data_IF_921416926545
#
_entry.id   IF_921416926545
#
_cell.length_a   1.000
_cell.length_b   1.000
_cell.length_c   1.000
_cell.angle_alpha   90.00
_cell.angle_beta   90.00
_cell.angle_gamma   90.00
#
_symmetry.space_group_name_H-M   'P 1'
#
loop_
_entity.id
_entity.type
_entity.pdbx_description
1 polymer ?
#
# COMPACT_ATOMS: atom_id res chain seq x y z
N UNK A 1 12.46 2.90 -24.91
CA UNK A 1 10.88 1.77 -24.93
C UNK A 1 10.15 3.20 -24.50
N UNK A 2 8.94 3.66 -23.86
CA UNK A 2 8.00 4.09 -23.67
C UNK A 2 6.56 3.48 -22.77
N UNK A 3 6.55 4.12 -21.61
CA UNK A 3 5.48 3.25 -20.53
C UNK A 3 4.54 4.14 -20.90
N UNK A 4 3.20 3.63 -20.99
CA UNK A 4 1.91 4.08 -21.16
C UNK A 4 1.70 4.64 -19.82
N UNK A 5 1.78 3.76 -18.71
CA UNK A 5 1.75 4.30 -17.47
C UNK A 5 3.03 3.80 -16.28
N UNK A 6 3.61 4.71 -15.57
CA UNK A 6 4.48 4.32 -14.74
C UNK A 6 4.22 5.15 -13.47
N UNK A 7 4.15 3.94 -12.07
CA UNK A 7 3.86 4.78 -11.00
C UNK A 7 5.12 4.10 -10.44
N UNK A 8 5.47 4.91 -9.60
CA UNK A 8 6.84 4.67 -8.41
C UNK A 8 6.30 5.06 -7.18
N UNK A 9 6.78 4.12 -5.86
CA UNK A 9 6.57 3.98 -4.63
C UNK A 9 5.49 4.65 -4.37
N UNK A 10 3.86 4.16 -4.74
CA UNK A 10 2.81 4.50 -4.20
C UNK A 10 2.59 4.06 -3.37
N UNK A 11 1.96 4.66 -2.61
CA UNK A 11 1.07 4.38 -1.29
C UNK A 11 0.04 4.37 -0.93
N UNK A 12 -0.94 3.74 -0.34
CA UNK A 12 -2.34 4.30 0.00
C UNK A 12 -2.64 3.88 1.36
N UNK A 13 -3.08 4.60 2.61
CA UNK A 13 -3.04 4.57 3.85
C UNK A 13 -4.57 5.25 4.25
N UNK A 14 -5.20 4.64 4.93
CA UNK A 14 -6.22 5.00 5.43
C UNK A 14 -6.25 5.66 7.14
N UNK A 15 -7.02 6.73 6.96
CA UNK A 15 -7.47 6.68 8.71
C UNK A 15 -6.87 8.56 8.64
N UNK A 16 -6.67 9.10 9.82
CA UNK A 16 -6.54 10.42 9.77
C UNK A 16 -5.42 10.88 10.36
N UNK A 17 -4.28 12.00 9.48
CA UNK A 17 -3.15 11.87 9.81
C UNK A 17 -1.93 10.59 9.04
N UNK A 18 -2.55 10.91 8.33
CA UNK A 18 -1.83 8.92 7.35
C UNK A 18 -0.17 9.17 7.37
N UNK A 19 0.45 10.80 7.29
CA UNK A 19 1.69 10.97 7.41
C UNK A 19 2.82 10.02 8.30
N UNK A 20 1.77 9.56 9.63
CA UNK A 20 2.52 9.45 10.79
C UNK A 20 2.83 7.28 10.48
N UNK A 21 2.42 6.76 9.81
CA UNK A 21 2.79 5.75 9.05
C UNK A 21 3.76 5.51 8.16
N UNK A 22 4.37 6.48 7.76
CA UNK A 22 5.55 6.24 7.17
C UNK A 22 6.67 6.54 8.18
N UNK A 23 6.95 7.08 9.39
CA UNK A 23 7.86 6.63 10.42
C UNK A 23 8.07 6.00 10.66
N UNK A 24 6.76 5.04 10.42
CA UNK A 24 6.77 3.54 11.51
C UNK A 24 7.36 2.66 9.91
N UNK A 25 6.49 2.74 9.05
CA UNK A 25 7.31 2.05 7.72
C UNK A 25 8.88 1.90 7.56
N UNK A 26 9.11 3.05 7.83
CA UNK A 26 10.68 3.29 7.60
C UNK A 26 11.55 2.89 8.50
N UNK A 27 10.67 2.49 9.83
CA UNK A 27 11.63 1.75 11.13
C UNK A 27 10.67 0.44 10.78
N UNK A 28 10.57 -0.18 9.62
CA UNK A 28 10.64 -1.71 9.20
C UNK A 28 9.10 -2.81 9.88
N UNK A 29 8.07 -1.64 10.79
CA UNK A 29 7.23 -2.22 11.15
C UNK A 29 5.85 -2.95 10.39
N UNK A 30 5.62 -3.90 10.74
CA UNK A 30 4.26 -4.57 9.43
C UNK A 30 3.13 -3.96 9.81
N UNK A 31 2.34 -3.90 8.73
CA UNK A 31 0.51 -3.48 8.62
C UNK A 31 -0.16 -3.03 10.21
N UNK A 32 0.27 -4.60 10.35
CA UNK A 32 -0.67 -4.81 12.05
C UNK A 32 -0.11 -4.61 12.60
N UNK A 33 1.14 -4.43 12.92
CA UNK A 33 1.84 -3.03 14.38
C UNK A 33 1.71 -1.57 13.94
N UNK A 34 1.58 -1.07 12.84
CA UNK A 34 1.22 -0.25 12.23
C UNK A 34 -0.07 0.09 12.62
N UNK A 35 -1.37 0.00 12.06
CA UNK A 35 -3.00 -0.23 12.75
C UNK A 35 -2.75 -0.45 14.30
N UNK A 36 -2.39 -1.12 14.50
CA UNK A 36 -2.64 -1.38 16.64
C UNK A 36 -2.08 0.31 17.17
N UNK A 37 -0.55 0.53 16.85
CA UNK A 37 -0.28 1.50 16.92
C UNK A 37 -0.89 2.76 16.94
N UNK A 38 -1.84 2.88 15.67
CA UNK A 38 -1.89 4.26 14.89
C UNK A 38 -3.16 4.67 14.81
N UNK A 39 -4.29 3.41 14.09
CA UNK A 39 -5.26 3.39 14.19
C UNK A 39 -5.21 3.08 12.58
N UNK A 40 -3.95 4.00 11.93
CA UNK A 40 -4.12 3.91 10.32
C UNK A 40 -3.92 2.19 9.52
N UNK A 41 -4.30 2.26 8.18
CA UNK A 41 -4.71 0.95 7.72
C UNK A 41 -4.04 1.21 6.40
N UNK A 42 -2.84 0.62 6.34
CA UNK A 42 -2.30 0.44 4.50
C UNK A 42 -2.86 -0.25 3.77
N UNK A 43 -3.32 0.50 2.70
CA UNK A 43 -3.96 -0.38 1.79
C UNK A 43 -2.85 -0.65 0.53
N UNK A 44 -2.09 0.23 0.19
CA UNK A 44 -1.18 0.29 -0.61
C UNK A 44 0.79 0.60 -0.26
N UNK A 45 1.16 -0.65 -0.62
CA UNK A 45 2.65 -0.34 -0.10
C UNK A 45 3.55 -0.50 -0.89
N UNK A 46 4.34 0.60 -0.61
CA UNK A 46 5.81 0.75 -2.10
C UNK A 46 5.23 -0.05 -3.54
N UNK A 47 3.98 0.11 -3.85
CA UNK A 47 3.45 -0.50 -5.78
C UNK A 47 4.20 0.64 -6.62
N UNK A 48 5.14 -0.29 -7.07
CA UNK A 48 5.56 -0.11 -8.18
C UNK A 48 5.50 -1.20 -9.72
N UNK A 49 5.10 -0.22 -10.66
CA UNK A 49 4.26 -0.80 -12.09
C UNK A 49 4.45 0.56 -13.18
N UNK A 50 4.98 -0.30 -14.22
CA UNK A 50 4.95 -0.08 -15.60
C UNK A 50 4.45 -1.03 -16.69
N UNK A 51 3.46 -0.12 -17.40
CA UNK A 51 2.35 -0.60 -18.12
C UNK A 51 2.97 0.03 -19.69
N UNK A 52 2.87 -0.71 -20.99
CA UNK A 52 3.23 -0.58 -22.06
C UNK A 52 1.70 -0.13 -22.72
N UNK A 53 1.72 0.48 -23.66
CA UNK A 53 0.82 0.81 -24.97
C UNK A 53 0.47 -0.79 -25.42
N UNK A 54 -0.84 -1.01 -25.26
CA UNK A 54 -1.57 -2.22 -25.66
C UNK A 54 -0.75 -3.60 -24.75
N UNK A 55 -0.88 -3.33 -23.73
CA UNK A 55 -0.48 -4.45 -22.81
C UNK A 55 -1.83 -4.17 -21.71
N UNK A 56 -2.20 -5.53 -22.27
CA UNK A 56 -3.34 -6.14 -20.59
C UNK A 56 -2.78 -6.25 -19.33
N UNK A 57 -2.94 -5.77 -18.33
CA UNK A 57 -2.10 -5.56 -17.22
C UNK A 57 -3.17 -5.92 -16.06
N UNK A 58 -3.45 -7.12 -15.60
CA UNK A 58 -4.51 -7.71 -14.95
C UNK A 58 -3.82 -7.06 -13.19
N UNK A 59 -4.69 -7.12 -12.14
CA UNK A 59 -4.70 -7.08 -10.89
C UNK A 59 -5.41 -7.66 -10.17
N UNK A 60 -4.82 -8.87 -9.54
CA UNK A 60 -5.53 -9.66 -8.58
C UNK A 60 -5.34 -9.83 -7.05
N UNK A 61 -6.58 -10.04 -6.44
CA UNK A 61 -6.10 -10.00 -4.73
C UNK A 61 -7.05 -10.85 -4.31
N UNK A 62 -6.44 -11.75 -2.87
CA UNK A 62 -7.91 -12.12 -2.06
C UNK A 62 -8.33 -10.88 -1.18
N UNK A 63 -9.40 -11.12 -1.10
CA UNK A 63 -10.21 -10.00 0.20
C UNK A 63 -9.29 -10.73 1.39
N UNK A 64 -8.93 -10.23 2.41
CA UNK A 64 -8.48 -10.54 3.55
C UNK A 64 -9.16 -10.00 4.68
N UNK A 65 -10.16 -10.62 5.47
CA UNK A 65 -10.84 -9.74 6.37
C UNK A 65 -9.61 -9.54 7.52
N UNK A 66 -9.18 -8.77 7.96
CA UNK A 66 -8.39 -8.11 8.86
C UNK A 66 -9.18 -8.63 10.00
N UNK A 67 -9.21 -9.98 10.63
CA UNK A 67 -9.55 -9.88 11.96
C UNK A 67 -9.11 -9.26 13.29
N UNK A 68 -10.21 -8.41 13.74
CA UNK A 68 -9.99 -7.58 14.73
C UNK A 68 -9.59 -8.38 16.04
N UNK A 69 -8.67 -8.45 16.48
CA UNK A 69 -7.87 -8.87 17.60
C UNK A 69 -8.89 -8.73 18.67
N UNK A 70 -9.18 -8.78 19.71
CA UNK A 70 -10.01 -7.98 21.15
C UNK A 70 -9.06 -7.42 21.44
#
# INVERSE_FOLDING_TARGET
>A
MSFKIEVKNLYKIFGDHPNQAFKLINKGLTKEQIFNKTGLAIGVKDANLAIKEGEIFVIMGLYRVQESLP
#
